data_IF_193908330848
#
_entry.id   IF_193908330848
#
_cell.length_a   1.000
_cell.length_b   1.000
_cell.length_c   1.000
_cell.angle_alpha   90.00
_cell.angle_beta   90.00
_cell.angle_gamma   90.00
#
_symmetry.space_group_name_H-M   'P 1'
#
loop_
_entity.id
_entity.type
_entity.pdbx_description
1 polymer ?
#
# COMPACT_ATOMS: atom_id res chain seq x y z
N UNK A 1 19.74 13.60 24.44
CA UNK A 1 18.73 12.26 24.30
C UNK A 1 17.78 12.73 24.97
N UNK A 2 16.12 12.77 24.73
CA UNK A 2 15.27 11.59 24.39
C UNK A 2 15.08 10.34 23.56
N UNK A 3 15.96 9.18 23.18
CA UNK A 3 14.80 8.25 22.16
C UNK A 3 13.82 7.54 23.26
N UNK A 4 12.47 7.65 22.36
CA UNK A 4 11.44 7.22 23.19
C UNK A 4 9.72 7.67 23.00
N UNK A 5 9.73 8.31 22.34
CA UNK A 5 8.85 8.81 21.80
C UNK A 5 7.89 8.63 20.23
N UNK A 6 8.87 8.15 19.29
CA UNK A 6 8.63 7.93 18.02
C UNK A 6 7.89 6.69 17.78
N UNK A 7 8.20 5.82 18.49
CA UNK A 7 7.84 4.35 18.25
C UNK A 7 6.19 4.05 18.36
N UNK A 8 5.47 4.77 19.05
CA UNK A 8 4.19 4.79 19.60
C UNK A 8 3.35 5.17 18.70
N UNK A 9 3.68 5.86 18.05
CA UNK A 9 3.24 6.97 16.74
C UNK A 9 2.70 6.55 15.34
N UNK A 10 3.98 4.92 15.41
CA UNK A 10 3.82 4.44 13.84
C UNK A 10 2.19 3.82 13.81
N UNK A 11 2.17 3.02 15.77
CA UNK A 11 1.35 1.87 15.55
C UNK A 11 -0.09 2.61 15.62
N UNK A 12 -0.09 4.18 16.07
CA UNK A 12 -1.76 4.45 15.76
C UNK A 12 -1.74 5.28 14.68
N UNK A 13 -1.02 5.24 13.42
CA UNK A 13 -0.85 5.35 11.97
C UNK A 13 -1.72 3.90 11.44
N UNK A 14 -1.57 3.49 11.79
CA UNK A 14 -1.80 1.69 11.32
C UNK A 14 -3.17 1.63 11.27
N UNK A 15 -3.97 2.27 12.20
CA UNK A 15 -5.58 1.75 13.22
C UNK A 15 -6.48 2.67 12.79
N UNK A 16 -6.38 3.70 11.89
CA UNK A 16 -7.72 4.10 11.09
C UNK A 16 -8.38 3.54 9.97
N UNK A 17 -8.84 2.81 9.55
CA UNK A 17 -10.59 3.33 8.84
C UNK A 17 -11.11 1.90 8.65
N UNK A 18 -12.66 1.95 8.48
CA UNK A 18 -13.43 0.80 8.83
C UNK A 18 -14.46 0.89 10.62
N UNK A 19 -15.26 1.47 10.73
CA UNK A 19 -15.67 0.39 12.47
C UNK A 19 -16.35 -0.56 11.57
N UNK A 20 -15.91 -2.19 11.44
CA UNK A 20 -16.16 -3.21 10.97
C UNK A 20 -17.50 -3.57 11.04
N UNK A 21 -18.19 -3.49 10.46
CA UNK A 21 -19.61 -3.47 10.38
C UNK A 21 -20.46 -5.06 11.03
N UNK A 22 -19.02 -6.10 10.87
CA UNK A 22 -19.62 -7.33 11.30
C UNK A 22 -18.14 -7.86 12.85
N UNK A 23 -18.43 -8.14 13.68
CA UNK A 23 -17.30 -9.09 14.46
C UNK A 23 -16.17 -9.75 13.68
N UNK A 24 -16.10 -9.99 12.82
CA UNK A 24 -15.52 -10.86 11.93
C UNK A 24 -14.40 -10.27 11.18
N UNK A 25 -15.09 -8.70 10.68
CA UNK A 25 -14.27 -7.87 10.40
C UNK A 25 -13.48 -7.46 10.91
N UNK A 26 -13.79 -7.10 11.83
CA UNK A 26 -13.30 -6.65 13.19
C UNK A 26 -11.82 -7.77 13.91
N UNK A 27 -11.95 -8.98 13.52
CA UNK A 27 -10.96 -9.79 13.74
C UNK A 27 -9.73 -9.71 12.58
N UNK A 28 -10.21 -9.92 11.39
CA UNK A 28 -9.89 -9.75 10.26
C UNK A 28 -8.76 -8.58 10.15
N UNK A 29 -9.41 -7.55 10.66
CA UNK A 29 -8.74 -6.22 10.36
C UNK A 29 -7.47 -5.84 11.08
N UNK A 30 -7.21 -6.65 12.81
CA UNK A 30 -6.76 -6.55 13.63
C UNK A 30 -7.20 -5.27 14.88
N UNK A 31 -8.37 -5.03 15.01
CA UNK A 31 -8.98 -3.90 15.76
C UNK A 31 -8.54 -4.41 17.26
N UNK A 32 -8.13 -3.25 17.84
CA UNK A 32 -7.61 -3.40 19.45
C UNK A 32 -8.62 -4.13 20.53
N UNK A 33 -9.71 -3.95 20.64
CA UNK A 33 -10.74 -4.87 20.93
C UNK A 33 -10.94 -6.15 20.38
N UNK A 34 -10.69 -6.83 19.85
CA UNK A 34 -10.62 -8.05 19.30
C UNK A 34 -9.25 -8.86 19.09
N UNK A 35 -8.10 -8.23 18.78
CA UNK A 35 -7.40 -8.51 19.07
C UNK A 35 -6.58 -8.95 20.65
N UNK A 36 -7.30 -7.76 21.47
CA UNK A 36 -7.41 -8.35 22.85
C UNK A 36 -8.24 -9.55 23.42
N UNK A 37 -9.41 -9.70 22.25
CA UNK A 37 -10.16 -10.41 22.97
C UNK A 37 -9.81 -12.15 22.52
N UNK A 38 -9.26 -11.98 21.25
CA UNK A 38 -8.74 -13.16 20.58
C UNK A 38 -7.46 -13.75 21.65
N UNK A 39 -6.31 -12.62 21.92
CA UNK A 39 -5.02 -12.95 22.77
C UNK A 39 -5.71 -13.59 23.62
N UNK A 40 -7.35 -13.55 24.76
CA UNK A 40 -7.78 -13.84 25.88
C UNK A 40 -8.65 -15.16 25.44
N UNK A 41 -8.69 -15.97 24.44
CA UNK A 41 -9.59 -16.81 24.15
C UNK A 41 -9.12 -18.11 24.76
N UNK A 42 -7.59 -18.37 24.85
CA UNK A 42 -7.10 -19.66 25.66
C UNK A 42 -7.52 -19.41 26.97
N UNK A 43 -7.59 -18.45 27.59
CA UNK A 43 -8.25 -17.89 29.42
C UNK A 43 -9.66 -18.04 29.36
N UNK A 44 -10.36 -17.87 27.93
CA UNK A 44 -11.43 -17.75 28.30
C UNK A 44 -12.16 -19.10 27.87
N UNK A 45 -11.74 -20.18 27.15
CA UNK A 45 -11.65 -21.50 27.13
C UNK A 45 -11.41 -21.98 28.67
N UNK A 46 -10.49 -21.88 29.35
CA UNK A 46 -10.09 -22.73 30.49
C UNK A 46 -11.05 -22.37 31.24
N UNK A 47 -11.46 -20.52 31.57
CA UNK A 47 -12.85 -19.99 32.40
C UNK A 47 -13.79 -20.82 32.27
N UNK A 48 -14.22 -21.42 30.63
CA UNK A 48 -15.58 -22.05 30.94
C UNK A 48 -15.50 -23.28 30.73
N UNK A 49 -14.65 -24.03 30.54
CA UNK A 49 -14.56 -25.34 30.92
C UNK A 49 -14.15 -25.96 32.32
N UNK A 50 -13.78 -25.20 33.10
CA UNK A 50 -13.44 -25.30 34.67
C UNK A 50 -14.54 -25.61 35.28
N UNK A 51 -15.49 -25.00 34.89
CA UNK A 51 -16.74 -25.23 36.15
C UNK A 51 -17.73 -26.37 35.26
N UNK A 52 -17.47 -26.61 34.05
CA UNK A 52 -18.54 -27.96 33.54
C UNK A 52 -17.61 -29.08 34.35
N UNK A 53 -16.51 -29.15 34.43
CA UNK A 53 -15.61 -30.37 34.72
C UNK A 53 -15.63 -30.43 36.36
N UNK A 54 -15.87 -29.07 37.22
CA UNK A 54 -16.24 -29.42 38.48
C UNK A 54 -17.61 -29.65 38.30
N UNK A 55 -18.64 -29.56 38.03
CA UNK A 55 -20.22 -29.69 38.50
C UNK A 55 -20.44 -30.73 37.69
N UNK A 56 -20.28 -31.39 35.98
CA UNK A 56 -20.96 -32.57 35.94
C UNK A 56 -19.60 -33.43 36.10
N UNK A 57 -19.51 -34.45 36.80
CA UNK A 57 -18.80 -35.62 37.17
C UNK A 57 -18.46 -36.44 35.75
N UNK A 58 -19.19 -36.76 34.32
CA UNK A 58 -18.84 -37.83 33.70
C UNK A 58 -17.60 -36.51 32.98
N UNK A 59 -17.74 -35.36 33.44
CA UNK A 59 -16.80 -34.52 32.29
C UNK A 59 -15.39 -34.65 32.84
N UNK A 60 -15.08 -35.23 33.89
CA UNK A 60 -13.93 -35.49 34.89
C UNK A 60 -12.50 -36.39 33.57
N UNK A 61 -13.44 -37.01 32.96
CA UNK A 61 -12.19 -37.79 32.04
C UNK A 61 -11.73 -36.76 30.70
N UNK A 62 -12.11 -35.84 30.39
CA UNK A 62 -12.13 -34.56 29.22
C UNK A 62 -11.36 -33.62 29.91
N UNK A 63 -11.16 -33.50 31.34
CA UNK A 63 -10.71 -32.53 31.96
C UNK A 63 -9.08 -32.35 31.09
N UNK A 64 -8.61 -33.24 31.00
CA UNK A 64 -6.96 -32.84 30.42
C UNK A 64 -6.68 -32.53 29.30
N UNK A 65 -7.75 -32.74 28.23
CA UNK A 65 -8.40 -32.29 26.92
C UNK A 65 -8.03 -30.78 26.81
N UNK A 66 -9.06 -30.49 27.78
CA UNK A 66 -9.05 -28.90 27.69
C UNK A 66 -7.88 -28.39 28.42
N UNK A 67 -6.56 -29.05 28.89
CA UNK A 67 -5.66 -28.59 29.82
C UNK A 67 -4.51 -28.36 28.43
N UNK A 68 -4.92 -29.38 27.40
CA UNK A 68 -4.06 -29.47 26.64
C UNK A 68 -4.19 -28.37 25.28
N UNK A 69 -5.12 -27.99 24.97
CA UNK A 69 -5.76 -27.01 24.11
C UNK A 69 -4.78 -25.58 24.62
N UNK A 70 -4.42 -25.55 25.83
CA UNK A 70 -4.33 -24.16 26.03
C UNK A 70 -2.59 -23.45 25.79
N UNK A 71 -2.13 -24.25 25.26
CA UNK A 71 -0.49 -24.58 25.10
C UNK A 71 -0.84 -24.11 23.18
N UNK A 72 -2.01 -25.23 22.53
CA UNK A 72 -2.40 -24.99 21.36
C UNK A 72 -3.01 -23.25 20.67
N UNK A 73 -3.60 -23.25 21.50
CA UNK A 73 -4.39 -21.55 21.07
C UNK A 73 -3.39 -20.16 21.73
N UNK A 74 -2.86 -20.67 23.04
CA UNK A 74 -1.76 -19.49 23.09
C UNK A 74 -0.54 -19.57 21.75
N UNK A 75 -0.25 -20.85 21.07
CA UNK A 75 0.67 -20.71 19.60
C UNK A 75 0.32 -19.76 18.92
N UNK A 76 -1.27 -20.17 18.71
CA UNK A 76 -1.73 -19.29 17.71
C UNK A 76 -1.98 -17.68 17.66
N UNK A 77 -1.94 -17.49 19.13
CA UNK A 77 -2.03 -16.10 19.60
C UNK A 77 -1.26 -15.33 20.43
N UNK A 78 -0.70 -15.92 21.02
CA UNK A 78 0.33 -15.03 21.56
C UNK A 78 1.75 -15.15 21.77
N UNK A 79 2.20 -16.41 20.48
CA UNK A 79 3.61 -16.28 20.09
C UNK A 79 4.14 -17.27 21.47
N UNK A 80 5.69 -17.43 21.18
CA UNK A 80 6.12 -18.62 21.87
C UNK A 80 6.70 -18.62 23.13
N UNK A 81 6.45 -17.36 23.81
CA UNK A 81 7.08 -17.45 24.59
C UNK A 81 6.14 -17.63 25.93
N UNK A 82 4.83 -16.90 25.55
CA UNK A 82 3.30 -17.25 25.90
C UNK A 82 3.10 -18.55 25.73
N UNK A 83 3.36 -19.07 24.91
CA UNK A 83 3.13 -20.52 24.67
C UNK A 83 4.31 -21.87 25.70
N UNK A 84 5.17 -21.24 25.81
CA UNK A 84 5.75 -22.04 26.66
C UNK A 84 5.63 -21.69 28.79
N UNK A 85 5.16 -20.55 28.78
CA UNK A 85 4.05 -19.77 30.19
C UNK A 85 3.18 -20.63 30.37
N UNK A 86 2.63 -20.89 29.01
CA UNK A 86 1.18 -21.63 29.16
C UNK A 86 1.59 -23.38 29.60
N UNK A 87 2.39 -23.94 28.76
CA UNK A 87 2.91 -25.35 29.00
C UNK A 87 3.04 -25.54 30.22
N UNK A 88 3.96 -24.37 30.97
CA UNK A 88 4.93 -24.64 32.18
C UNK A 88 3.69 -24.61 33.18
N UNK A 89 2.73 -24.09 32.90
CA UNK A 89 0.90 -23.87 33.94
C UNK A 89 0.29 -24.77 34.11
N UNK A 90 0.96 -25.92 32.30
CA UNK A 90 0.00 -26.97 32.29
C UNK A 90 0.74 -27.48 33.19
N UNK A 91 1.85 -28.08 33.47
CA UNK A 91 2.51 -29.14 33.62
C UNK A 91 2.85 -28.80 35.24
N UNK A 92 2.32 -27.69 35.64
CA UNK A 92 2.28 -27.72 37.04
C UNK A 92 0.94 -27.84 37.55
N UNK A 93 0.09 -27.73 37.05
CA UNK A 93 -1.71 -27.98 37.32
C UNK A 93 -1.08 -29.67 37.37
N UNK A 94 -0.80 -30.70 36.32
CA UNK A 94 -0.89 -32.00 36.58
C UNK A 94 0.59 -32.38 37.23
N UNK A 95 1.53 -31.50 37.55
CA UNK A 95 2.29 -32.17 38.45
C UNK A 95 1.82 -32.32 39.91
N UNK A 96 0.99 -31.00 40.37
CA UNK A 96 0.42 -30.58 41.48
C UNK A 96 -0.66 -31.58 42.20
N UNK A 97 -1.18 -32.35 41.24
CA UNK A 97 -2.51 -33.59 41.17
C UNK A 97 -3.58 -33.03 42.12
N UNK A 98 -3.66 -33.77 43.25
CA UNK A 98 -5.41 -33.27 43.95
C UNK A 98 -4.61 -32.01 45.01
N UNK A 99 -3.07 -32.06 45.23
CA UNK A 99 -3.24 -30.79 46.06
C UNK A 99 -2.80 -29.30 45.19
N UNK A 100 -3.23 -29.13 43.92
CA UNK A 100 -3.26 -28.64 43.42
C UNK A 100 -4.48 -27.25 43.49
N UNK A 101 -4.36 -26.61 44.18
CA UNK A 101 -5.40 -25.63 44.52
C UNK A 101 -6.52 -26.17 44.97
N UNK A 102 -6.92 -27.29 45.23
CA UNK A 102 -8.62 -27.79 45.48
C UNK A 102 -9.45 -27.51 44.27
N UNK A 103 -8.90 -27.17 43.51
CA UNK A 103 -10.00 -26.85 42.23
C UNK A 103 -10.30 -27.50 41.04
N UNK A 104 -9.86 -29.10 41.23
CA UNK A 104 -9.98 -29.82 39.95
C UNK A 104 -10.22 -31.07 40.56
N UNK A 105 -10.93 -31.86 40.14
CA UNK A 105 -10.95 -33.40 40.78
C UNK A 105 -10.19 -33.81 39.57
N UNK A 106 -8.76 -34.01 40.04
CA UNK A 106 -8.04 -34.90 38.64
C UNK A 106 -7.95 -36.05 38.94
N UNK A 107 -8.03 -37.55 38.56
CA UNK A 107 -7.56 -38.72 38.68
C UNK A 107 -6.52 -39.32 38.66
N UNK A 108 -6.65 -40.22 39.99
CA UNK A 108 -4.90 -40.68 40.56
C UNK A 108 -4.32 -41.27 39.13
N UNK A 109 -3.49 -40.61 38.08
CA UNK A 109 -2.31 -41.60 37.39
C UNK A 109 -1.21 -40.14 36.99
N UNK A 110 -0.93 -39.86 37.70
CA UNK A 110 -0.55 -38.42 37.58
C UNK A 110 1.34 -38.07 36.39
N UNK A 111 2.15 -39.18 36.08
CA UNK A 111 2.81 -39.02 35.76
C UNK A 111 3.02 -39.76 34.17
N UNK A 112 1.90 -40.39 33.88
CA UNK A 112 1.92 -41.10 32.15
C UNK A 112 1.53 -40.00 31.23
N UNK A 113 1.10 -38.74 31.53
CA UNK A 113 0.76 -37.89 31.01
C UNK A 113 1.20 -36.53 30.87
N UNK A 114 2.71 -36.61 31.16
CA UNK A 114 4.00 -35.62 31.46
C UNK A 114 3.83 -35.36 30.22
N UNK A 115 4.84 -36.55 29.58
CA UNK A 115 5.50 -37.04 28.49
C UNK A 115 4.34 -36.30 26.88
N UNK A 116 3.19 -36.56 26.51
CA UNK A 116 2.83 -36.17 25.96
C UNK A 116 2.20 -34.77 25.52
N UNK A 117 1.56 -34.18 26.69
CA UNK A 117 1.73 -32.89 27.47
C UNK A 117 2.98 -31.96 27.32
N UNK A 118 4.30 -32.16 27.53
CA UNK A 118 5.39 -31.93 27.32
C UNK A 118 5.77 -31.91 25.67
N UNK A 119 5.66 -32.52 24.78
CA UNK A 119 5.93 -32.71 23.45
C UNK A 119 4.99 -32.09 22.55
N UNK A 120 4.02 -31.68 23.08
CA UNK A 120 2.51 -31.58 22.48
C UNK A 120 3.11 -29.35 22.75
N UNK A 121 3.54 -29.32 24.04
CA UNK A 121 4.03 -27.83 23.99
C UNK A 121 5.44 -27.61 23.68
N UNK A 122 6.53 -28.55 23.47
CA UNK A 122 7.24 -28.01 22.66
C UNK A 122 7.32 -27.69 20.82
N UNK A 123 6.35 -28.93 20.68
CA UNK A 123 5.55 -28.66 19.53
C UNK A 123 5.13 -27.38 18.97
N UNK A 124 4.41 -26.92 19.72
CA UNK A 124 3.25 -25.87 19.64
C UNK A 124 4.27 -24.37 19.84
N UNK A 125 5.52 -24.74 20.98
CA UNK A 125 6.44 -23.62 20.48
C UNK A 125 7.19 -23.36 19.84
N UNK A 126 7.37 -24.84 19.17
CA UNK A 126 8.44 -24.60 17.61
C UNK A 126 7.41 -23.82 16.70
N UNK A 127 6.09 -24.36 16.56
CA UNK A 127 5.17 -23.60 15.41
C UNK A 127 4.76 -22.64 15.77
N UNK A 128 4.68 -21.84 16.97
CA UNK A 128 4.53 -20.60 17.08
C UNK A 128 6.06 -19.69 16.92
N UNK A 129 6.87 -20.03 17.06
CA UNK A 129 8.43 -19.31 16.69
C UNK A 129 8.22 -19.37 15.06
N UNK A 130 8.83 -20.79 14.53
CA UNK A 130 8.39 -20.96 13.13
C UNK A 130 7.34 -19.75 12.71
N UNK A 131 6.09 -19.46 12.87
CA UNK A 131 4.95 -18.32 12.64
C UNK A 131 5.75 -17.27 12.57
N UNK A 132 6.14 -16.97 14.20
CA UNK A 132 6.78 -15.72 14.85
C UNK A 132 7.84 -15.40 13.51
N UNK A 133 8.47 -15.99 13.58
CA UNK A 133 9.63 -15.61 12.28
C UNK A 133 9.11 -15.50 11.00
N UNK A 134 8.40 -16.26 10.28
CA UNK A 134 8.00 -16.28 8.84
C UNK A 134 7.20 -14.90 9.01
N UNK A 135 6.40 -14.61 10.05
CA UNK A 135 5.71 -13.52 9.99
C UNK A 135 6.69 -11.77 10.22
N UNK A 136 7.73 -12.13 10.66
CA UNK A 136 8.65 -11.04 10.74
C UNK A 136 9.47 -10.71 9.35
N UNK A 137 9.96 -12.00 8.83
CA UNK A 137 10.35 -12.25 7.52
C UNK A 137 9.55 -11.30 6.24
N UNK A 138 8.58 -11.63 6.59
CA UNK A 138 7.69 -11.34 5.36
C UNK A 138 7.47 -9.67 5.81
N UNK A 139 7.06 -9.43 7.12
CA UNK A 139 7.42 -7.86 7.16
C UNK A 139 8.62 -6.85 7.12
N UNK A 140 9.57 -7.85 7.03
CA UNK A 140 10.87 -6.95 6.77
C UNK A 140 10.87 -6.98 5.18
N UNK A 141 10.96 -7.87 4.52
CA UNK A 141 10.76 -7.47 3.22
C UNK A 141 10.13 -6.67 2.55
N UNK A 142 9.45 -5.91 2.87
CA UNK A 142 7.87 -5.33 3.04
C UNK A 142 8.51 -3.45 3.09
N UNK A 143 8.84 -3.61 4.55
CA UNK A 143 9.69 -2.42 4.48
C UNK A 143 10.89 -1.88 3.55
N UNK A 144 11.66 -3.01 3.87
CA UNK A 144 12.78 -2.40 2.42
C UNK A 144 12.37 -1.94 1.53
N UNK A 145 10.95 -2.71 0.48
CA UNK A 145 10.94 -2.26 -0.73
C UNK A 145 9.87 -0.83 -0.68
N UNK A 146 9.23 -0.66 0.25
CA UNK A 146 8.49 0.99 0.90
C UNK A 146 9.87 1.49 0.55
N UNK A 147 10.86 1.65 1.36
CA UNK A 147 12.11 2.37 1.52
C UNK A 147 12.63 2.54 0.08
N UNK A 148 13.51 1.55 -0.51
CA UNK A 148 13.50 1.47 -1.49
C UNK A 148 13.05 2.34 -2.56
N UNK A 149 11.33 2.31 -2.54
CA UNK A 149 10.75 2.72 -3.81
C UNK A 149 10.78 4.22 -3.17
N UNK A 150 10.46 5.28 -2.27
CA UNK A 150 10.56 5.95 -1.65
C UNK A 150 12.21 6.31 -1.83
N UNK A 151 13.38 6.16 -2.15
CA UNK A 151 14.55 6.42 -2.20
C UNK A 151 14.93 6.69 -4.14
N UNK A 152 13.64 6.30 -4.55
CA UNK A 152 13.84 6.15 -6.51
C UNK A 152 12.78 7.27 -6.92
N UNK A 153 11.87 7.65 -6.40
CA UNK A 153 10.70 8.68 -6.60
C UNK A 153 11.84 10.08 -6.12
N UNK A 154 11.50 11.06 -6.93
CA UNK A 154 12.24 12.56 -6.54
C UNK A 154 11.77 13.16 -5.40
N UNK A 155 11.47 13.72 -4.44
CA UNK A 155 11.23 14.75 -3.36
C UNK A 155 11.17 15.92 -4.52
N UNK A 156 10.31 16.20 -5.48
CA UNK A 156 10.22 17.46 -6.11
C UNK A 156 10.16 18.88 -5.51
N UNK A 157 10.93 20.10 -5.47
CA UNK A 157 10.78 21.37 -5.33
C UNK A 157 9.49 21.93 -5.44
N UNK A 158 9.13 23.03 -4.66
CA UNK A 158 8.17 23.66 -5.08
C UNK A 158 7.28 23.99 -6.10
N UNK A 159 9.08 24.47 -7.04
CA UNK A 159 8.71 24.99 -8.02
C UNK A 159 10.22 24.76 -8.75
N UNK A 160 10.09 24.69 -10.39
CA UNK A 160 10.87 23.90 -11.28
C UNK A 160 10.61 24.63 -12.60
N UNK A 161 11.71 25.61 -13.33
CA UNK A 161 11.54 26.02 -14.62
C UNK A 161 10.59 27.36 -14.58
N UNK A 162 10.13 28.29 -13.30
CA UNK A 162 9.14 29.06 -13.12
C UNK A 162 7.88 28.44 -13.22
N UNK A 163 7.68 27.05 -12.89
CA UNK A 163 6.26 26.15 -12.62
C UNK A 163 6.31 26.18 -11.16
N UNK A 164 4.90 26.29 -10.48
CA UNK A 164 4.84 25.81 -9.50
C UNK A 164 4.56 24.07 -9.18
N UNK A 165 5.12 23.43 -8.94
CA UNK A 165 4.38 22.06 -8.74
C UNK A 165 4.04 21.10 -7.48
N UNK A 166 3.56 20.38 -7.86
CA UNK A 166 3.52 19.34 -5.81
C UNK A 166 2.82 18.44 -6.50
N UNK A 167 3.89 17.42 -5.55
CA UNK A 167 3.13 15.68 -6.23
C UNK A 167 2.28 15.10 -4.99
N UNK A 168 1.44 14.43 -5.11
CA UNK A 168 1.02 13.36 -3.88
C UNK A 168 1.56 11.78 -4.66
N UNK A 169 2.00 11.17 -3.71
CA UNK A 169 2.05 9.55 -3.68
C UNK A 169 1.81 9.06 -2.53
N UNK A 170 1.14 7.99 -2.86
CA UNK A 170 0.58 6.66 -1.36
C UNK A 170 0.23 5.46 -2.07
N UNK A 171 1.19 4.42 -1.20
CA UNK A 171 1.20 3.43 -1.56
C UNK A 171 -0.44 3.03 -0.95
N UNK A 172 -0.81 1.51 -1.85
CA UNK A 172 -1.82 0.96 -1.81
C UNK A 172 -2.26 0.35 0.34
N UNK A 173 -3.54 0.80 0.83
CA UNK A 173 -3.25 0.54 2.18
C UNK A 173 -3.69 -0.62 3.12
N UNK A 174 -3.83 -1.80 1.70
CA UNK A 174 -4.59 -3.21 1.69
C UNK A 174 -3.96 -4.13 2.01
N UNK A 175 -2.71 -4.32 1.87
CA UNK A 175 -1.88 -5.35 2.64
C UNK A 175 0.06 -4.48 2.53
N UNK A 176 0.05 -4.97 4.12
CA UNK A 176 0.99 -4.28 4.55
C UNK A 176 2.94 -4.40 3.84
N UNK A 177 3.07 -3.60 3.03
CA UNK A 177 4.37 -4.28 2.29
C UNK A 177 4.35 -4.40 0.86
N UNK A 178 3.46 -3.95 0.09
CA UNK A 178 3.35 -4.02 -1.63
C UNK A 178 3.96 -2.75 -1.98
N UNK A 179 5.11 -2.88 -2.45
CA UNK A 179 5.20 -1.59 -3.07
C UNK A 179 4.33 -1.26 -4.45
N UNK A 180 4.96 0.00 -4.77
CA UNK A 180 3.62 0.40 -5.86
C UNK A 180 4.17 -0.18 -7.11
N UNK A 181 3.23 0.10 -8.45
CA UNK A 181 3.94 0.34 -9.58
C UNK A 181 4.16 1.65 -10.08
N UNK A 182 3.48 2.82 -9.29
CA UNK A 182 2.99 4.29 -9.83
C UNK A 182 4.94 4.65 -9.87
N UNK A 183 4.78 5.59 -10.90
CA UNK A 183 5.82 6.55 -11.10
C UNK A 183 5.72 7.97 -11.28
N UNK A 184 7.19 8.99 -10.78
CA UNK A 184 6.51 10.10 -11.48
C UNK A 184 7.58 11.18 -11.84
N UNK A 185 7.90 11.38 -12.60
CA UNK A 185 9.26 13.20 -12.10
C UNK A 185 8.90 14.43 -12.80
N UNK A 186 9.87 15.23 -12.88
CA UNK A 186 9.68 16.39 -13.61
C UNK A 186 11.40 16.62 -13.66
N UNK A 187 11.78 17.14 -15.20
CA UNK A 187 12.83 17.57 -15.18
C UNK A 187 13.15 19.36 -16.01
N UNK A 188 13.76 19.96 -15.83
CA UNK A 188 14.11 21.49 -16.39
C UNK A 188 14.62 20.79 -17.86
N UNK A 189 14.29 21.33 -18.71
CA UNK A 189 15.32 21.12 -19.79
C UNK A 189 15.33 22.06 -20.88
N UNK A 190 16.29 22.09 -22.11
CA UNK A 190 16.31 23.14 -23.13
C UNK A 190 14.89 23.18 -23.88
N UNK A 191 14.27 21.71 -24.15
CA UNK A 191 13.01 22.00 -24.05
C UNK A 191 11.38 22.78 -23.48
N UNK A 192 11.79 23.29 -22.40
CA UNK A 192 11.40 23.61 -21.37
C UNK A 192 10.77 22.29 -19.87
N UNK A 193 9.77 22.58 -19.34
CA UNK A 193 9.53 21.38 -18.58
C UNK A 193 8.96 20.03 -18.82
N UNK A 194 9.42 19.23 -18.73
CA UNK A 194 8.95 17.62 -19.34
C UNK A 194 8.72 16.95 -17.70
N UNK A 195 7.78 16.10 -17.67
CA UNK A 195 7.27 15.59 -16.70
C UNK A 195 6.73 14.19 -17.05
N UNK A 196 7.15 12.99 -16.22
CA UNK A 196 7.00 11.48 -16.45
C UNK A 196 5.04 11.18 -15.21
N UNK A 197 4.49 10.88 -15.64
CA UNK A 197 3.36 10.29 -14.76
C UNK A 197 3.12 8.90 -14.84
N UNK A 198 3.20 7.66 -14.62
CA UNK A 198 3.27 6.37 -15.52
C UNK A 198 2.76 5.89 -14.10
N UNK A 199 2.59 4.25 -14.15
CA UNK A 199 2.09 2.97 -13.77
C UNK A 199 2.74 1.68 -14.37
N UNK A 200 3.29 0.94 -13.12
CA UNK A 200 3.96 -0.23 -13.78
C UNK A 200 3.10 -1.46 -13.63
N UNK A 201 2.67 -2.19 -14.37
CA UNK A 201 1.92 -3.40 -14.13
C UNK A 201 2.47 -4.39 -13.14
N UNK A 202 1.56 -4.55 -12.01
CA UNK A 202 1.55 -5.63 -11.06
C UNK A 202 1.94 -4.42 -9.84
N UNK A 203 2.62 -5.44 -8.71
CA UNK A 203 3.10 -4.93 -7.56
C UNK A 203 4.50 -5.83 -6.56
N UNK A 204 4.62 -5.05 -5.92
CA UNK A 204 6.14 -5.59 -5.17
C UNK A 204 7.81 -5.43 -5.75
N UNK A 205 8.23 -6.26 -5.34
CA UNK A 205 9.25 -5.67 -5.72
C UNK A 205 10.20 -5.80 -7.25
N UNK A 206 8.96 -6.17 -8.00
CA UNK A 206 9.62 -6.71 -9.78
C UNK A 206 9.08 -5.56 -10.12
N UNK A 207 7.95 -4.53 -9.77
CA UNK A 207 8.32 -3.20 -10.09
C UNK A 207 8.78 -2.16 -9.98
N UNK A 208 9.40 -2.13 -8.55
CA UNK A 208 10.80 -1.38 -8.67
C UNK A 208 11.39 -1.17 -9.40
N UNK A 209 12.33 -2.40 -9.67
CA UNK A 209 13.68 -2.35 -10.91
C UNK A 209 13.37 -1.58 -12.09
N UNK A 210 11.59 -1.71 -12.76
CA UNK A 210 11.16 -1.76 -13.93
C UNK A 210 10.93 0.09 -14.03
N UNK A 211 10.80 0.29 -12.50
CA UNK A 211 10.46 1.97 -12.32
C UNK A 211 11.39 2.68 -12.44
N UNK A 212 12.45 1.78 -11.36
CA UNK A 212 13.34 2.34 -11.36
C UNK A 212 14.21 2.90 -12.82
N UNK A 213 14.39 1.56 -13.78
CA UNK A 213 15.13 1.75 -15.11
C UNK A 213 14.51 3.06 -16.02
N UNK A 214 13.12 2.83 -15.93
CA UNK A 214 12.29 4.08 -16.61
C UNK A 214 12.45 5.50 -15.93
N UNK A 215 12.90 6.14 -14.87
CA UNK A 215 13.23 6.96 -14.18
C UNK A 215 14.09 7.79 -14.46
N UNK A 216 15.49 6.18 -14.41
CA UNK A 216 16.78 6.62 -15.08
C UNK A 216 16.67 6.73 -15.96
N UNK A 217 16.30 6.46 -17.08
CA UNK A 217 15.98 6.42 -18.66
C UNK A 217 15.26 7.95 -18.73
N UNK A 218 14.17 8.31 -17.83
CA UNK A 218 13.27 9.51 -18.12
C UNK A 218 14.38 10.37 -17.44
N UNK A 219 14.96 10.61 -16.57
CA UNK A 219 15.70 11.53 -16.57
C UNK A 219 17.17 11.93 -17.19
N UNK A 220 17.53 11.12 -17.98
CA UNK A 220 18.93 11.33 -18.62
C UNK A 220 17.84 11.83 -20.35
N UNK A 221 17.39 11.01 -21.02
CA UNK A 221 16.86 10.91 -21.88
C UNK A 221 16.01 12.23 -22.07
N UNK A 222 15.03 12.88 -21.06
CA UNK A 222 14.83 14.44 -20.97
C UNK A 222 15.14 15.36 -21.14
N UNK A 223 16.38 15.39 -21.25
CA UNK A 223 17.45 16.24 -21.33
C UNK A 223 17.83 16.51 -22.65
N UNK A 224 18.22 15.18 -23.39
CA UNK A 224 18.97 14.85 -24.42
C UNK A 224 18.29 14.79 -25.61
N UNK A 225 16.74 14.08 -25.86
CA UNK A 225 15.91 13.43 -27.03
C UNK A 225 15.18 15.16 -27.36
N UNK A 226 15.15 15.34 -28.92
CA UNK A 226 14.69 16.31 -29.10
C UNK A 226 13.43 16.22 -28.97
N UNK A 227 11.89 15.44 -28.58
CA UNK A 227 10.71 15.40 -29.00
C UNK A 227 9.99 14.07 -27.79
N UNK A 228 8.69 14.26 -27.30
CA UNK A 228 8.24 13.36 -26.38
C UNK A 228 8.08 11.86 -27.25
N UNK A 229 8.06 11.63 -28.38
CA UNK A 229 7.90 10.69 -29.36
C UNK A 229 9.40 9.66 -29.43
N UNK A 230 10.33 10.94 -29.39
CA UNK A 230 11.55 9.93 -29.35
C UNK A 230 11.97 9.36 -27.84
N UNK A 231 11.45 10.48 -26.99
CA UNK A 231 11.54 10.08 -25.76
C UNK A 231 10.39 9.06 -25.37
N UNK A 232 9.51 8.83 -25.56
CA UNK A 232 8.76 7.66 -25.30
C UNK A 232 9.29 6.61 -26.04
N UNK A 233 9.56 6.48 -27.11
CA UNK A 233 10.51 5.15 -27.77
C UNK A 233 11.71 5.04 -27.09
N UNK A 234 12.39 5.79 -26.15
CA UNK A 234 13.84 5.49 -25.49
C UNK A 234 12.91 4.38 -24.10
N UNK A 235 11.84 5.26 -23.48
CA UNK A 235 10.86 4.05 -22.83
C UNK A 235 10.74 2.90 -22.82
N UNK A 236 10.22 2.47 -24.53
CA UNK A 236 9.77 1.59 -24.49
C UNK A 236 10.51 0.89 -25.03
N UNK A 237 11.42 0.86 -25.41
CA UNK A 237 13.20 0.33 -25.57
C UNK A 237 13.38 -0.37 -24.20
N UNK A 238 13.47 0.86 -23.66
CA UNK A 238 13.82 -0.03 -21.74
C UNK A 238 13.47 -0.81 -21.35
N UNK A 239 11.82 -1.06 -21.33
CA UNK A 239 10.78 -1.92 -20.99
C UNK A 239 11.09 -3.01 -22.17
N UNK A 240 11.28 -2.81 -23.01
CA UNK A 240 12.13 -4.34 -23.70
C UNK A 240 13.23 -5.34 -23.22
N UNK A 241 14.28 -4.05 -23.26
CA UNK A 241 15.49 -4.50 -22.24
C UNK A 241 15.20 -5.55 -20.97
N UNK A 242 14.14 -4.73 -20.22
CA UNK A 242 13.68 -5.59 -19.26
C UNK A 242 13.40 -6.80 -18.89
N UNK A 243 12.43 -6.99 -20.43
CA UNK A 243 11.56 -8.39 -20.42
C UNK A 243 12.25 -8.97 -21.07
N UNK A 244 13.45 -8.69 -21.61
CA UNK A 244 14.53 -9.50 -22.60
C UNK A 244 14.89 -11.26 -22.03
N UNK A 245 14.34 -12.14 -22.29
CA UNK A 245 14.54 -13.56 -22.13
C UNK A 245 13.49 -13.85 -20.98
N UNK A 246 12.52 -13.43 -20.60
CA UNK A 246 11.46 -13.59 -19.61
C UNK A 246 9.93 -13.99 -20.81
N UNK A 247 9.31 -15.23 -20.36
CA UNK A 247 8.28 -16.00 -20.88
C UNK A 247 7.32 -14.92 -21.63
N UNK A 248 5.95 -15.14 -21.87
CA UNK A 248 5.19 -14.45 -22.70
C UNK A 248 4.29 -13.74 -21.51
N UNK A 249 4.64 -15.06 -20.54
CA UNK A 249 3.21 -14.84 -19.34
C UNK A 249 3.85 -13.61 -17.86
N UNK A 250 5.13 -13.60 -17.95
CA UNK A 250 6.11 -12.71 -17.09
C UNK A 250 6.65 -11.45 -17.51
N UNK A 251 6.26 -11.00 -18.77
CA UNK A 251 6.40 -9.57 -19.15
C UNK A 251 5.85 -8.64 -18.38
N UNK A 252 6.44 -7.85 -18.51
CA UNK A 252 6.11 -6.69 -17.79
C UNK A 252 5.62 -5.61 -18.19
N UNK A 253 4.46 -4.28 -18.27
CA UNK A 253 4.45 -3.65 -19.32
C UNK A 253 3.95 -2.48 -17.95
N UNK A 254 4.22 -1.08 -18.66
CA UNK A 254 4.01 0.02 -17.75
C UNK A 254 2.78 0.92 -18.97
N UNK A 255 1.94 1.62 -18.28
CA UNK A 255 1.37 3.06 -18.41
C UNK A 255 2.22 4.50 -18.09
N UNK A 256 1.98 5.21 -19.23
CA UNK A 256 2.75 6.46 -18.90
C UNK A 256 2.04 7.14 -19.50
N UNK A 257 2.00 8.73 -19.17
CA UNK A 257 1.74 10.22 -19.34
C UNK A 257 3.09 10.99 -19.88
N UNK A 258 3.63 11.21 -20.62
CA UNK A 258 4.55 12.51 -21.09
C UNK A 258 4.05 13.45 -21.52
N UNK A 259 4.47 14.93 -20.53
CA UNK A 259 4.32 16.13 -20.71
C UNK A 259 5.37 17.20 -21.10
N UNK A 260 5.17 17.77 -22.06
CA UNK A 260 6.18 18.97 -22.27
C UNK A 260 5.51 20.22 -22.02
N UNK A 261 5.72 20.56 -21.32
CA UNK A 261 5.63 22.50 -21.37
C UNK A 261 6.85 23.37 -22.10
N UNK A 262 6.38 24.20 -22.73
CA UNK A 262 7.18 24.88 -23.35
C UNK A 262 7.97 26.06 -22.94
N UNK A 263 9.17 26.65 -23.02
CA UNK A 263 10.27 27.01 -22.06
C UNK A 263 9.36 28.95 -22.21
N UNK A 264 8.37 29.18 -22.88
CA UNK A 264 7.43 30.12 -22.47
C UNK A 264 6.29 29.91 -22.05
N UNK A 265 6.08 28.69 -21.63
CA UNK A 265 4.75 28.25 -20.87
C UNK A 265 3.54 28.86 -21.86
N UNK A 266 3.61 28.87 -22.87
CA UNK A 266 2.53 28.93 -23.58
C UNK A 266 1.90 27.88 -24.34
N UNK A 267 2.28 26.88 -24.39
CA UNK A 267 2.25 25.05 -25.22
C UNK A 267 2.67 24.29 -24.00
N UNK A 268 1.34 23.13 -24.09
CA UNK A 268 1.65 22.10 -23.35
C UNK A 268 1.56 20.93 -24.49
N UNK A 269 1.94 19.22 -24.36
CA UNK A 269 2.10 18.41 -25.20
C UNK A 269 2.51 16.99 -24.32
N UNK A 270 1.29 16.71 -24.69
CA UNK A 270 1.14 15.23 -24.31
C UNK A 270 1.17 14.03 -25.02
N UNK A 271 1.67 13.24 -24.78
CA UNK A 271 1.79 11.67 -25.40
C UNK A 271 1.55 10.50 -24.18
N UNK A 272 0.71 10.04 -24.60
CA UNK A 272 -0.06 8.81 -24.02
C UNK A 272 0.24 7.95 -24.29
N UNK A 273 0.78 6.72 -23.91
CA UNK A 273 1.06 5.25 -23.57
C UNK A 273 0.04 4.39 -22.71
N UNK A 274 -0.96 4.18 -23.10
CA UNK A 274 -1.74 3.43 -22.26
C UNK A 274 -2.33 4.22 -20.80
N UNK A 275 -1.46 5.38 -21.01
CA UNK A 275 -2.28 6.07 -19.71
C UNK A 275 -3.66 7.10 -19.81
N UNK A 276 -4.09 7.22 -18.35
CA UNK A 276 -5.05 8.39 -18.31
C UNK A 276 -4.89 9.46 -19.10
N UNK A 277 -5.74 10.53 -19.72
CA UNK A 277 -5.33 11.74 -20.11
C UNK A 277 -5.30 13.01 -18.98
N UNK A 278 -4.33 13.39 -18.58
CA UNK A 278 -4.09 14.86 -18.18
C UNK A 278 -5.37 15.45 -17.85
N UNK A 279 -5.85 16.26 -17.12
CA UNK A 279 -6.73 17.29 -16.97
C UNK A 279 -5.63 18.77 -17.55
N UNK A 280 -6.38 19.71 -18.05
CA UNK A 280 -6.24 21.12 -18.33
C UNK A 280 -7.44 21.89 -17.70
N UNK A 281 -6.77 22.76 -16.41
CA UNK A 281 -7.93 23.74 -15.86
C UNK A 281 -7.86 24.74 -15.64
N UNK A 282 -8.57 25.70 -16.25
CA UNK A 282 -8.94 27.11 -16.71
C UNK A 282 -9.77 27.41 -15.79
N UNK A 283 -10.98 26.86 -16.08
CA UNK A 283 -12.09 27.06 -15.15
C UNK A 283 -13.41 26.17 -14.85
N UNK A 284 -13.19 25.23 -16.00
CA UNK A 284 -13.46 23.94 -15.76
C UNK A 284 -11.77 23.16 -16.09
N UNK A 285 -11.97 21.77 -15.37
CA UNK A 285 -10.89 20.70 -15.84
C UNK A 285 -11.65 20.12 -17.21
N UNK A 286 -10.39 19.88 -17.52
CA UNK A 286 -10.48 18.78 -19.91
C UNK A 286 -9.61 17.85 -19.22
N UNK A 287 -9.86 16.50 -19.74
CA UNK A 287 -8.77 16.28 -20.57
C UNK A 287 -8.12 16.68 -21.83
N UNK A 288 -6.76 16.64 -21.96
CA UNK A 288 -6.13 16.59 -22.78
C UNK A 288 -6.25 15.35 -23.67
N UNK A 289 -7.58 15.80 -24.30
CA UNK A 289 -7.49 14.29 -25.28
C UNK A 289 -6.32 14.32 -26.67
N UNK A 290 -5.56 12.96 -25.75
CA UNK A 290 -4.72 12.41 -27.29
C UNK A 290 -5.30 11.17 -27.63
N UNK A 291 -5.19 10.44 -28.70
CA UNK A 291 -5.12 9.06 -28.67
C UNK A 291 -3.82 8.33 -28.72
N UNK A 292 -4.43 7.32 -27.36
CA UNK A 292 -3.62 6.44 -26.48
C UNK A 292 -2.61 5.78 -27.53
N UNK A 293 -1.28 5.80 -27.29
CA UNK A 293 -0.51 4.59 -27.86
C UNK A 293 -0.92 3.22 -26.76
N UNK A 294 -0.43 2.43 -27.19
CA UNK A 294 -0.69 1.05 -26.44
C UNK A 294 0.44 1.51 -25.19
N UNK A 295 0.50 0.80 -23.95
CA UNK A 295 1.07 0.65 -23.07
C UNK A 295 2.55 0.32 -23.43
N UNK A 296 3.74 0.86 -22.39
CA UNK A 296 5.12 0.77 -22.83
C UNK A 296 5.42 -1.15 -22.84
N UNK A 297 5.97 -1.41 -23.54
CA UNK A 297 6.31 -2.91 -23.74
C UNK A 297 4.97 -3.75 -24.19
N UNK A 298 4.29 -3.32 -25.28
CA UNK A 298 3.09 -3.74 -25.58
C UNK A 298 3.02 -3.61 -26.87
N UNK A 299 4.03 -2.83 -27.49
CA UNK A 299 3.85 -1.93 -29.13
C UNK A 299 4.12 -2.85 -30.26
N UNK A 300 4.29 -3.98 -29.77
CA UNK A 300 4.57 -5.60 -30.89
C UNK A 300 3.41 -5.79 -31.16
N UNK A 301 2.31 -4.93 -30.64
CA UNK A 301 0.50 -5.40 -31.38
C UNK A 301 0.33 -3.98 -32.23
N UNK A 302 1.76 -3.22 -32.77
CA UNK A 302 1.05 -2.57 -34.06
C UNK A 302 1.67 -1.15 -33.77
N UNK A 303 2.70 -0.88 -34.72
CA UNK A 303 3.23 0.45 -34.80
C UNK A 303 2.72 1.56 -35.04
N UNK A 304 1.85 2.33 -34.35
CA UNK A 304 1.65 3.57 -34.47
C UNK A 304 2.60 4.66 -33.70
N UNK A 305 3.05 4.95 -34.58
CA UNK A 305 4.22 6.55 -33.60
C UNK A 305 3.17 6.80 -32.86
N UNK A 306 3.90 7.61 -31.73
CA UNK A 306 3.29 8.45 -30.65
C UNK A 306 2.68 9.35 -31.06
N UNK A 307 0.94 10.22 -30.85
CA UNK A 307 0.20 11.22 -30.98
C UNK A 307 1.33 12.08 -30.39
N UNK A 308 1.45 12.64 -30.55
CA UNK A 308 1.75 14.16 -30.06
C UNK A 308 0.71 15.09 -29.88
N UNK A 309 -0.41 15.48 -28.84
CA UNK A 309 -1.69 16.16 -28.23
C UNK A 309 -0.85 18.10 -28.26
N UNK A 310 -1.06 18.86 -28.64
CA UNK A 310 -0.91 19.73 -27.98
C UNK A 310 -2.10 20.94 -27.88
N UNK A 311 -1.90 21.59 -26.71
CA UNK A 311 -2.98 22.29 -26.44
C UNK A 311 -2.35 23.78 -26.02
N UNK A 312 -2.63 24.76 -25.88
CA UNK A 312 -2.46 26.54 -25.45
C UNK A 312 -2.35 25.81 -23.85
N UNK A 313 -1.91 26.81 -23.52
CA UNK A 313 -1.61 26.77 -21.57
C UNK A 313 -1.12 28.36 -21.37
N UNK A 314 -1.84 28.67 -20.60
CA UNK A 314 -2.14 30.38 -20.11
C UNK A 314 -1.49 30.27 -18.73
N UNK A 315 -1.29 32.07 -18.63
CA UNK A 315 -0.63 32.10 -17.00
C UNK A 315 -2.00 32.01 -16.10
N UNK A 316 -1.82 31.01 -14.99
CA UNK A 316 -3.13 30.50 -13.93
C UNK A 316 -3.26 29.02 -14.26
N UNK A 317 -3.19 28.90 -15.35
CA UNK A 317 -3.50 27.34 -15.73
C UNK A 317 -3.10 26.20 -15.08
N UNK A 318 -3.50 25.34 -15.00
CA UNK A 318 -3.47 24.31 -13.72
C UNK A 318 -3.49 22.68 -14.67
N UNK A 319 -2.24 21.56 -14.71
CA UNK A 319 -2.45 20.80 -14.94
C UNK A 319 -2.19 19.93 -14.02
N UNK A 320 -2.97 19.00 -14.14
CA UNK A 320 -3.36 17.41 -13.27
C UNK A 320 -3.01 16.35 -13.97
N UNK A 321 -2.08 15.82 -13.74
CA UNK A 321 -2.09 14.32 -13.92
C UNK A 321 -1.71 13.26 -12.36
N UNK A 322 -2.17 12.05 -13.39
CA UNK A 322 -3.24 11.11 -12.17
C UNK A 322 -2.63 9.60 -12.77
N UNK A 323 -2.50 8.92 -11.71
CA UNK A 323 -2.92 7.46 -12.15
C UNK A 323 -3.93 6.75 -11.39
N UNK A 324 -4.31 5.74 -12.18
CA UNK A 324 -5.86 4.92 -12.59
C UNK A 324 -6.10 4.54 -11.25
N UNK A 325 -4.96 4.44 -9.60
CA UNK A 325 -5.80 4.11 -8.69
C UNK A 325 -6.60 5.02 -8.21
N UNK A 326 -6.56 6.21 -8.81
CA UNK A 326 -6.95 7.26 -8.12
C UNK A 326 -8.75 7.34 -8.84
N UNK A 327 -8.75 6.92 -10.18
CA UNK A 327 -10.33 7.06 -11.06
C UNK A 327 -10.80 5.73 -10.43
N UNK A 328 -10.20 4.30 -10.14
CA UNK A 328 -10.34 3.10 -10.04
C UNK A 328 -10.56 2.88 -8.37
N UNK A 329 -10.86 4.09 -7.25
CA UNK A 329 -10.79 4.13 -5.92
C UNK A 329 -12.61 4.18 -6.10
N UNK A 330 -13.18 3.06 -4.75
CA UNK A 330 -14.82 2.83 -4.90
C UNK A 330 -15.16 3.06 -3.62
N UNK A 331 -16.33 3.86 -3.45
CA UNK A 331 -16.89 3.96 -1.97
C UNK A 331 -17.41 2.22 -1.95
N UNK A 332 -17.92 2.02 -0.35
CA UNK A 332 -18.55 0.89 -0.52
C UNK A 332 -19.68 0.05 -1.29
N UNK A 333 -20.14 1.24 -1.58
CA UNK A 333 -21.22 1.17 -3.02
C UNK A 333 -21.30 1.11 -4.11
N UNK A 334 -19.69 1.31 -4.41
CA UNK A 334 -19.17 0.78 -5.83
C UNK A 334 -19.22 2.11 -6.85
N UNK A 335 -19.10 3.37 -5.84
CA UNK A 335 -19.08 4.92 -6.75
C UNK A 335 -17.94 4.82 -6.47
N UNK A 336 -17.06 5.35 -8.44
CA UNK A 336 -15.94 6.18 -8.47
C UNK A 336 -15.79 7.03 -7.60
N UNK A 337 -14.50 7.46 -7.68
CA UNK A 337 -13.92 8.56 -7.45
C UNK A 337 -14.66 9.66 -8.35
N UNK A 338 -14.94 10.84 -8.24
CA UNK A 338 -15.66 11.81 -9.20
C UNK A 338 -14.23 12.76 -9.46
N UNK A 339 -13.22 13.03 -9.75
CA UNK A 339 -11.84 13.71 -10.32
C UNK A 339 -12.49 14.77 -10.85
N UNK A 340 -13.10 14.75 -11.86
CA UNK A 340 -13.44 16.26 -12.65
C UNK A 340 -14.54 16.97 -11.75
N UNK A 341 -14.94 16.32 -11.00
CA UNK A 341 -16.16 17.17 -10.05
C UNK A 341 -15.26 18.00 -8.89
N UNK A 342 -14.65 17.18 -8.70
CA UNK A 342 -13.94 17.93 -7.07
C UNK A 342 -13.00 18.58 -7.78
N UNK A 343 -12.29 18.50 -8.74
CA UNK A 343 -11.25 19.66 -9.25
C UNK A 343 -11.73 21.11 -9.41
N UNK A 344 -13.23 20.47 -10.10
CA UNK A 344 -13.68 21.73 -10.39
C UNK A 344 -14.72 22.22 -9.28
N UNK A 345 -14.87 22.14 -8.31
CA UNK A 345 -15.39 22.66 -6.96
C UNK A 345 -14.54 23.12 -6.23
N UNK A 346 -13.42 22.61 -6.45
CA UNK A 346 -12.23 23.23 -5.53
C UNK A 346 -11.56 24.93 -6.28
N UNK A 347 -11.40 24.53 -7.45
CA UNK A 347 -11.28 25.31 -8.66
C UNK A 347 -12.42 26.70 -8.64
N UNK A 348 -13.30 26.24 -8.62
CA UNK A 348 -14.21 27.51 -8.38
C UNK A 348 -14.63 28.05 -6.58
N UNK A 349 -14.21 27.27 -5.79
CA UNK A 349 -13.79 27.77 -4.68
C UNK A 349 -12.51 29.05 -4.39
N UNK A 350 -11.70 28.85 -5.58
CA UNK A 350 -10.68 29.69 -5.60
C UNK A 350 -9.21 28.84 -5.04
N UNK A 351 -8.73 27.68 -5.06
CA UNK A 351 -7.81 26.99 -4.86
C UNK A 351 -7.44 26.63 -6.31
N UNK A 352 -6.65 27.36 -6.47
CA UNK A 352 -5.34 27.15 -7.68
C UNK A 352 -3.87 26.70 -7.46
N UNK A 353 -3.38 26.43 -6.16
CA UNK A 353 -2.49 26.76 -5.77
C UNK A 353 -1.91 24.95 -5.71
N UNK A 354 -0.94 24.40 -6.28
CA UNK A 354 -1.08 23.26 -6.55
C UNK A 354 -1.18 22.45 -4.99
N UNK A 355 0.05 22.88 -3.58
CA UNK A 355 0.10 22.10 -2.41
C UNK A 355 -1.49 22.07 -2.21
N UNK A 356 -2.67 23.51 -2.46
CA UNK A 356 -3.55 23.32 -1.40
C UNK A 356 -4.68 22.25 -2.05
N UNK A 357 -4.28 22.36 -3.58
CA UNK A 357 -5.63 21.94 -4.75
C UNK A 357 -5.08 19.95 -4.01
N UNK A 358 -3.62 19.81 -3.94
CA UNK A 358 -3.45 18.23 -3.21
C UNK A 358 -4.34 18.37 -2.26
N UNK A 359 -3.82 18.79 -1.29
CA UNK A 359 -4.53 18.55 -0.16
C UNK A 359 -6.00 18.41 0.15
N UNK A 360 -6.81 18.98 -0.47
CA UNK A 360 -8.07 19.27 -0.30
C UNK A 360 -8.43 17.70 -0.98
N UNK A 361 -8.09 17.13 -2.47
CA UNK A 361 -8.33 16.07 -3.22
C UNK A 361 -8.28 15.18 -2.79
N UNK A 362 -6.99 15.29 -1.69
CA UNK A 362 -6.56 14.05 -0.66
C UNK A 362 -7.72 14.15 0.32
N UNK A 363 -8.21 14.99 0.79
CA UNK A 363 -8.95 15.05 2.48
C UNK A 363 -10.27 14.90 1.57
N UNK A 364 -10.98 14.96 0.57
CA UNK A 364 -11.93 14.33 -0.24
C UNK A 364 -11.85 12.72 -1.05
N UNK A 365 -10.71 11.85 -0.74
CA UNK A 365 -11.06 11.05 -0.73
C UNK A 365 -10.84 10.50 0.30
N UNK A 366 -10.25 10.29 1.19
CA UNK A 366 -10.60 9.95 2.75
C UNK A 366 -11.74 9.89 2.99
N UNK A 367 -11.90 11.79 3.08
CA UNK A 367 -13.49 11.47 3.93
C UNK A 367 -14.84 10.90 3.08
N UNK A 368 -14.60 10.55 1.93
CA UNK A 368 -15.98 10.14 1.07
C UNK A 368 -15.96 8.67 1.11
N UNK A 369 -15.06 8.02 2.06
CA UNK A 369 -14.87 6.52 2.52
C UNK A 369 -14.35 5.76 1.19
N UNK A 370 -13.72 6.32 0.26
CA UNK A 370 -12.93 5.60 -0.85
C UNK A 370 -12.21 4.22 -0.47
N UNK A 371 -12.46 3.43 -0.71
CA UNK A 371 -11.53 2.38 -0.59
C UNK A 371 -10.94 2.27 -1.92
N UNK A 372 -9.21 1.53 -2.16
CA UNK A 372 -8.71 1.79 -2.77
C UNK A 372 -7.72 0.47 -2.99
N UNK A 373 -7.82 -0.42 -4.16
CA UNK A 373 -7.48 -2.16 -4.14
C UNK A 373 -5.57 -1.51 -4.93
N UNK A 374 -5.42 -0.37 -5.51
CA UNK A 374 -3.55 0.50 -6.20
C UNK A 374 -2.95 1.17 -5.35
N UNK A 375 -2.25 1.56 -5.66
CA UNK A 375 -1.52 3.27 -5.88
C UNK A 375 -2.19 4.44 -5.91
N UNK A 376 -1.29 5.48 -5.98
CA UNK A 376 -2.42 6.83 -5.69
C UNK A 376 -1.20 7.84 -6.02
N UNK A 377 -1.06 8.72 -7.09
CA UNK A 377 0.16 9.27 -7.96
C UNK A 377 -1.36 10.80 -8.09
N UNK A 378 -0.87 11.82 -8.08
CA UNK A 378 -1.23 12.96 -8.47
C UNK A 378 -0.13 14.23 -8.69
N UNK A 379 0.46 14.52 -9.98
CA UNK A 379 1.17 15.18 -10.21
C UNK A 379 0.06 16.63 -10.76
N UNK A 380 0.37 17.85 -9.97
CA UNK A 380 -0.22 19.28 -10.30
C UNK A 380 0.92 19.80 -10.40
N UNK A 381 0.79 21.14 -12.00
CA UNK A 381 1.31 21.60 -12.18
C UNK A 381 1.06 22.77 -12.84
N UNK A 382 1.05 24.07 -12.18
CA UNK A 382 0.66 25.54 -12.16
C UNK A 382 1.41 26.32 -12.85
N UNK A 383 1.12 27.44 -14.41
CA UNK A 383 1.79 28.43 -14.38
C UNK A 383 1.40 29.02 -13.87
N UNK A 384 2.61 29.58 -12.74
CA UNK A 384 2.40 31.11 -12.48
C UNK A 384 1.25 31.96 -12.84
N UNK A 385 0.00 32.65 -12.34
CA UNK A 385 -0.33 33.96 -12.92
C UNK A 385 0.46 34.98 -13.21
N UNK A 386 0.06 35.51 -14.21
CA UNK A 386 0.80 36.59 -14.82
C UNK A 386 1.08 38.18 -13.35
N UNK A 387 2.15 38.61 -13.14
CA UNK A 387 2.33 39.35 -11.72
C UNK A 387 1.67 40.58 -12.44
N UNK A 388 0.22 40.82 -11.18
CA UNK A 388 -0.45 42.18 -11.47
C UNK A 388 0.20 43.45 -11.62
N UNK A 389 -0.08 43.72 -12.37
CA UNK A 389 0.58 45.45 -13.10
C UNK A 389 0.23 46.12 -11.95
#
# INVERSE_FOLDING_TARGET
MPRGAKTTQIQDYIRSYVAPETPWDRIASGHPASALLLRLLPLILVVATLPLVYFVPEMDKFAEFALVFLPAFTAMLNGPLATVAATMCVVAVISAGDEALGLLPYPQSTWSDLPPVIAVGVLCTILAWVRTRTIVRLVKMTAVAETVQRAILPELPGSIGGLTVAVAYRTHDGSPGLVGGDFYDVQETDAGIRAVVGDVQGHGLGTVHLTEALLGTFRERALDDPDLPTLAARLERRVRLHNRGKGEWEQSFATAALIEITPRHDTIRVVLCGHPAPLLVRGSAEPIAARPSPPLGLTDFGLQQPVVREAAIMPGDVVVAFTDGLVEGRTADGQSFPLIAMVNAHIASGVRDPGRLHRKLKADFEGGGYLREDDLTILIIQVPPAPSR
#
